data_IF_197440403699
#
_entry.id   IF_197440403699
#
_cell.length_a   1.000
_cell.length_b   1.000
_cell.length_c   1.000
_cell.angle_alpha   90.00
_cell.angle_beta   90.00
_cell.angle_gamma   90.00
#
_symmetry.space_group_name_H-M   'P 1'
#
loop_
_entity.id
_entity.type
_entity.pdbx_description
1 polymer ?
#
# COMPACT_ATOMS: atom_id res chain seq x y z
N UNK A 1 2.23 5.05 14.32
CA UNK A 1 1.65 4.64 12.56
C UNK A 1 1.22 5.67 12.31
N UNK A 2 1.83 6.66 11.47
CA UNK A 2 1.85 7.66 11.10
C UNK A 2 0.33 8.38 11.06
N UNK A 3 -0.48 7.60 11.02
CA UNK A 3 -2.27 8.31 10.74
C UNK A 3 -2.65 8.63 11.87
N UNK A 4 -2.01 7.26 12.96
CA UNK A 4 -2.70 7.60 14.61
C UNK A 4 -1.64 8.98 14.91
N UNK A 5 -0.05 9.26 14.86
CA UNK A 5 0.42 10.47 14.92
C UNK A 5 -0.11 11.71 14.63
N UNK A 6 -0.87 11.89 13.37
CA UNK A 6 -1.27 12.96 12.69
C UNK A 6 -3.16 13.02 12.98
N UNK A 7 -3.35 11.78 13.80
CA UNK A 7 -4.97 11.87 13.55
C UNK A 7 -5.56 12.08 12.57
N UNK A 8 -5.23 11.93 10.93
CA UNK A 8 -5.45 12.00 9.34
C UNK A 8 -5.13 10.68 9.09
N UNK A 9 -5.89 9.83 8.22
CA UNK A 9 -6.21 8.90 7.25
C UNK A 9 -5.84 9.72 5.83
N UNK A 10 -4.42 10.58 5.27
CA UNK A 10 -4.42 10.90 4.25
C UNK A 10 -3.86 10.10 2.98
N UNK A 11 -4.25 10.76 1.49
CA UNK A 11 -3.86 10.27 0.64
C UNK A 11 -3.20 11.52 -0.14
N UNK A 12 -2.65 11.70 -1.03
CA UNK A 12 -2.24 12.59 -1.94
C UNK A 12 -3.24 13.08 -3.44
N UNK A 13 -3.31 14.23 -3.72
CA UNK A 13 -4.31 14.62 -4.14
C UNK A 13 -5.73 13.91 -4.44
N UNK A 14 -6.14 13.88 -5.99
CA UNK A 14 -7.06 12.37 -5.83
C UNK A 14 -7.33 11.58 -5.52
N UNK A 15 -6.01 10.86 -5.05
CA UNK A 15 -6.08 9.94 -4.95
C UNK A 15 -5.96 8.67 -5.65
N UNK A 16 -6.23 8.49 -6.94
CA UNK A 16 -6.32 8.06 -8.48
C UNK A 16 -5.12 6.66 -8.60
N UNK A 17 -3.81 7.27 -7.91
CA UNK A 17 -2.50 6.67 -8.14
C UNK A 17 -2.99 5.05 -7.46
N UNK A 18 -2.47 4.06 -8.31
CA UNK A 18 -2.61 3.03 -7.68
C UNK A 18 -0.92 2.62 -7.27
N UNK A 19 -1.55 1.58 -6.29
CA UNK A 19 -0.29 0.90 -5.66
C UNK A 19 -0.72 -0.39 -5.63
N UNK A 20 0.26 -1.27 -6.17
CA UNK A 20 -0.08 -3.37 -6.05
C UNK A 20 0.62 -3.64 -4.33
N UNK A 21 -0.79 -4.31 -4.06
CA UNK A 21 -0.51 -5.02 -2.72
C UNK A 21 -0.55 -6.36 -2.51
N UNK A 22 0.29 -7.05 -1.91
CA UNK A 22 -0.09 -8.46 -1.57
C UNK A 22 -0.12 -8.37 0.10
N UNK A 23 -0.83 -9.71 0.76
CA UNK A 23 -0.82 -10.01 2.10
C UNK A 23 0.42 -10.56 2.44
N UNK A 24 0.94 -10.16 3.52
CA UNK A 24 2.41 -10.20 4.34
C UNK A 24 2.55 -11.86 4.03
N UNK A 25 2.05 -12.97 4.66
CA UNK A 25 1.97 -14.28 4.28
C UNK A 25 1.82 -14.89 3.62
N UNK A 26 1.29 -14.58 2.19
CA UNK A 26 1.40 -14.83 0.95
C UNK A 26 2.62 -14.64 0.07
N UNK A 27 2.89 -13.15 0.19
CA UNK A 27 4.43 -12.87 0.36
C UNK A 27 5.23 -13.98 1.00
N UNK A 28 5.66 -14.28 2.26
CA UNK A 28 6.64 -15.10 2.97
C UNK A 28 6.72 -16.33 1.61
N UNK A 29 5.40 -17.24 1.59
CA UNK A 29 5.27 -18.37 1.07
C UNK A 29 5.79 -18.08 -0.56
N UNK A 30 5.42 -16.59 -1.20
CA UNK A 30 6.20 -16.97 -2.89
C UNK A 30 8.10 -16.57 -2.45
N UNK A 31 8.19 -16.12 -1.79
CA UNK A 31 9.57 -15.21 -1.10
C UNK A 31 10.29 -17.33 -1.41
N UNK A 32 9.47 -18.05 -0.28
CA UNK A 32 10.51 -19.50 -0.14
C UNK A 32 10.17 -20.19 -1.85
N UNK A 33 9.40 -19.64 -2.23
CA UNK A 33 8.93 -20.78 -3.66
C UNK A 33 9.94 -20.02 -4.91
N UNK A 34 10.13 -18.55 -4.90
CA UNK A 34 10.80 -18.12 -5.55
C UNK A 34 12.56 -18.63 -5.48
N UNK A 35 12.89 -18.41 -3.98
CA UNK A 35 14.24 -19.11 -3.61
C UNK A 35 14.70 -20.30 -4.17
N UNK A 36 13.48 -21.22 -3.95
CA UNK A 36 13.39 -22.70 -4.36
C UNK A 36 13.08 -23.38 -5.66
N UNK A 37 12.93 -22.40 -6.24
CA UNK A 37 12.42 -23.10 -7.67
C UNK A 37 12.99 -21.89 -9.00
N UNK A 38 12.85 -20.56 -8.97
CA UNK A 38 13.25 -19.71 -9.78
C UNK A 38 14.52 -19.67 -10.48
N UNK A 39 14.40 -19.67 -11.63
CA UNK A 39 15.74 -19.84 -12.47
C UNK A 39 16.57 -18.65 -11.55
N UNK A 40 17.88 -19.10 -11.73
CA UNK A 40 18.93 -18.49 -11.37
C UNK A 40 18.95 -16.96 -12.15
N UNK A 41 19.13 -15.85 -11.28
CA UNK A 41 18.95 -13.81 -11.76
C UNK A 41 17.84 -13.90 -12.51
N UNK A 42 16.51 -14.85 -11.96
CA UNK A 42 15.25 -14.14 -12.02
C UNK A 42 15.01 -12.91 -11.02
N UNK A 43 13.74 -12.20 -11.79
CA UNK A 43 13.33 -11.00 -11.10
C UNK A 43 11.83 -11.41 -10.91
N UNK A 44 11.26 -11.04 -9.89
CA UNK A 44 9.65 -11.81 -9.35
C UNK A 44 9.08 -10.33 -8.54
N UNK A 45 7.70 -9.75 -8.92
CA UNK A 45 7.00 -9.09 -8.53
C UNK A 45 6.38 -9.60 -7.62
N UNK A 46 6.06 -9.55 -5.82
CA UNK A 46 4.74 -10.52 -5.43
C UNK A 46 3.64 -9.22 -5.42
N UNK A 47 2.67 -9.46 -6.27
CA UNK A 47 1.74 -8.56 -6.69
C UNK A 47 0.10 -9.84 -6.09
N UNK A 48 -0.76 -9.60 -5.64
CA UNK A 48 -1.81 -9.85 -5.57
C UNK A 48 -3.37 -9.58 -6.46
N UNK A 49 -3.09 -8.23 -7.50
CA UNK A 49 -3.94 -7.39 -7.02
C UNK A 49 -3.15 -6.25 -8.57
N UNK A 50 -4.34 -6.16 -9.50
CA UNK A 50 -3.92 -5.16 -10.50
C UNK A 50 -3.56 -3.65 -9.81
N UNK A 51 -3.67 -3.36 -9.29
CA UNK A 51 -3.21 -1.71 -8.46
C UNK A 51 -4.98 -1.04 -7.28
N UNK A 52 -4.28 -0.93 -6.30
CA UNK A 52 -5.84 -0.20 -5.68
C UNK A 52 -5.18 1.10 -5.16
N UNK A 53 -6.52 1.60 -5.51
CA UNK A 53 -6.24 3.36 -5.59
C UNK A 53 -5.80 3.69 -4.22
N UNK A 54 -4.78 4.61 -4.08
CA UNK A 54 -4.41 4.70 -2.53
C UNK A 54 -5.25 5.71 -1.61
N UNK A 55 -6.49 6.09 -2.26
CA UNK A 55 -7.56 7.07 -1.70
C UNK A 55 -8.19 5.64 -0.90
N UNK A 56 -8.34 4.50 -1.67
CA UNK A 56 -9.42 3.37 -1.30
C UNK A 56 -8.74 2.86 0.03
N UNK A 57 -7.32 3.02 -0.26
CA UNK A 57 -6.49 2.52 1.48
C UNK A 57 -7.03 3.55 2.68
N UNK A 58 -6.79 4.55 2.09
CA UNK A 58 -6.70 5.12 3.21
C UNK A 58 -8.15 5.39 3.73
N UNK A 59 -9.01 5.44 3.35
CA UNK A 59 -10.62 4.74 3.46
C UNK A 59 -10.78 3.63 4.68
N UNK A 60 -10.21 2.73 4.07
CA UNK A 60 -9.63 1.61 4.94
C UNK A 60 -9.25 1.70 6.40
N UNK A 61 -7.94 2.52 6.55
CA UNK A 61 -7.21 2.95 7.45
C UNK A 61 -7.84 3.51 8.08
N UNK A 62 -9.29 4.84 7.44
CA UNK A 62 -9.68 6.02 8.32
C UNK A 62 -10.62 5.15 9.08
N UNK A 63 -11.56 4.42 8.45
CA UNK A 63 -12.58 3.46 9.08
C UNK A 63 -12.10 2.85 9.79
N UNK A 64 -10.80 1.80 9.79
CA UNK A 64 -10.71 1.03 10.75
C UNK A 64 -9.60 1.56 12.33
N UNK A 65 -9.32 3.07 12.41
CA UNK A 65 -9.03 3.38 13.07
C UNK A 65 -10.01 4.87 13.84
N UNK A 66 -11.19 4.98 12.88
CA UNK A 66 -12.15 5.75 13.46
C UNK A 66 -11.49 7.63 13.15
N UNK A 67 -10.54 7.64 12.23
CA UNK A 67 -9.95 9.05 11.85
C UNK A 67 -10.62 9.37 10.55
N UNK A 68 -10.50 10.78 10.27
CA UNK A 68 -11.00 11.24 8.94
C UNK A 68 -9.74 11.21 8.30
N UNK A 69 -10.79 10.94 6.76
CA UNK A 69 -10.12 10.86 5.70
C UNK A 69 -9.42 12.05 5.00
N UNK A 70 -8.41 12.24 4.74
CA UNK A 70 -8.00 13.68 4.06
C UNK A 70 -7.00 13.71 2.87
N UNK A 71 -8.06 14.54 1.58
CA UNK A 71 -6.63 14.80 0.43
C UNK A 71 -5.93 15.62 0.84
N UNK A 72 -4.33 15.46 0.64
CA UNK A 72 -3.49 16.49 0.58
C UNK A 72 -2.76 16.86 -0.64
N UNK A 73 -2.35 18.13 -0.53
CA UNK A 73 -2.21 18.63 -2.04
C UNK A 73 -0.71 17.89 -2.45
N UNK A 74 -0.34 17.77 -3.38
CA UNK A 74 0.90 17.22 -4.07
C UNK A 74 2.53 18.06 -3.50
N UNK A 75 1.65 19.46 -3.54
CA UNK A 75 3.06 20.22 -3.09
C UNK A 75 3.79 20.38 -1.65
N UNK A 76 2.54 19.83 -0.74
CA UNK A 76 2.70 19.64 0.59
C UNK A 76 3.43 17.71 0.71
N UNK A 77 3.13 16.98 -0.29
CA UNK A 77 3.73 15.44 0.17
C UNK A 77 5.17 15.49 0.25
N UNK A 78 5.99 16.46 0.64
CA UNK A 78 7.03 16.58 0.66
C UNK A 78 7.70 16.68 2.03
N UNK A 79 7.26 15.26 2.62
CA UNK A 79 8.06 15.58 4.50
C UNK A 79 8.78 14.46 4.92
#
# INVERSE_FOLDING_TARGET
GIAREKGVSGYIGDGTNRWSAAHRLDSAHLFRLALEKAPAGSTLHAVAEEGVPVRVLAEVIGRQLGLPVVSVPAAEADA
#
